data_IF_813100580503
#
_entry.id   IF_813100580503
#
_cell.length_a   1.000
_cell.length_b   1.000
_cell.length_c   1.000
_cell.angle_alpha   90.00
_cell.angle_beta   90.00
_cell.angle_gamma   90.00
#
_symmetry.space_group_name_H-M   'P 1'
#
loop_
_entity.id
_entity.type
_entity.pdbx_description
1 polymer ?
#
# COMPACT_ATOMS: atom_id res chain seq x y z
N UNK A 1 31.74 -10.98 -16.27
CA UNK A 1 30.39 -10.87 -15.81
C UNK A 1 29.35 -12.18 -16.06
N UNK A 2 29.55 -12.63 -17.37
CA UNK A 2 28.79 -14.35 -17.01
C UNK A 2 29.50 -15.21 -16.25
N UNK A 3 30.44 -15.19 -16.13
CA UNK A 3 31.13 -16.38 -15.17
C UNK A 3 30.59 -16.67 -13.81
N UNK A 4 30.53 -15.67 -13.25
CA UNK A 4 30.32 -14.83 -12.14
C UNK A 4 28.92 -15.14 -11.33
N UNK A 5 27.61 -15.42 -12.68
CA UNK A 5 26.48 -15.44 -12.76
C UNK A 5 26.03 -17.05 -12.61
N UNK A 6 27.32 -17.70 -13.26
CA UNK A 6 26.95 -19.21 -13.49
C UNK A 6 27.70 -20.34 -12.35
N UNK A 7 28.60 -19.62 -11.58
CA UNK A 7 29.89 -19.95 -10.42
C UNK A 7 28.81 -20.04 -9.06
N UNK A 8 28.07 -19.17 -8.64
CA UNK A 8 27.39 -18.93 -7.25
C UNK A 8 26.19 -19.78 -7.21
N UNK A 9 25.88 -20.13 -6.00
CA UNK A 9 24.41 -20.96 -5.78
C UNK A 9 23.42 -20.13 -5.88
N UNK A 10 23.79 -18.96 -4.66
CA UNK A 10 23.72 -17.79 -4.27
C UNK A 10 23.18 -16.57 -5.70
N UNK A 11 24.20 -16.91 -6.33
CA UNK A 11 23.90 -15.78 -7.42
C UNK A 11 22.80 -16.19 -8.31
N UNK A 12 22.66 -16.94 -8.85
CA UNK A 12 21.89 -17.66 -10.05
C UNK A 12 20.59 -17.24 -10.36
N UNK A 13 19.81 -17.11 -8.77
CA UNK A 13 18.50 -17.01 -8.53
C UNK A 13 18.15 -15.45 -8.21
N UNK A 14 19.46 -14.54 -8.02
CA UNK A 14 18.61 -12.61 -7.87
C UNK A 14 19.27 -12.41 -9.59
N UNK A 15 20.31 -13.28 -10.70
CA UNK A 15 19.85 -12.74 -12.03
C UNK A 15 18.52 -13.69 -12.72
N UNK A 16 17.99 -14.36 -12.54
CA UNK A 16 16.98 -15.20 -12.41
C UNK A 16 15.68 -14.39 -12.37
N UNK A 17 15.76 -13.75 -11.39
CA UNK A 17 14.75 -12.87 -11.13
C UNK A 17 14.75 -11.58 -11.67
N UNK A 18 16.19 -11.00 -11.71
CA UNK A 18 16.47 -9.32 -12.81
C UNK A 18 15.86 -10.19 -14.00
N UNK A 19 16.22 -10.92 -14.42
CA UNK A 19 16.02 -11.04 -16.04
C UNK A 19 14.73 -11.62 -16.41
N UNK A 20 14.29 -12.24 -15.43
CA UNK A 20 12.40 -12.80 -15.28
C UNK A 20 11.70 -11.11 -15.27
N UNK A 21 12.21 -10.23 -14.03
CA UNK A 21 11.65 -8.20 -14.16
C UNK A 21 11.89 -8.09 -15.94
N UNK A 22 13.33 -8.16 -16.64
CA UNK A 22 13.16 -7.38 -17.74
C UNK A 22 12.60 -8.04 -19.22
N UNK A 23 12.26 -9.67 -18.53
CA UNK A 23 11.29 -10.32 -19.97
C UNK A 23 9.91 -9.75 -20.16
N UNK A 24 9.41 -9.57 -18.57
CA UNK A 24 8.41 -8.66 -18.61
C UNK A 24 7.99 -6.83 -19.52
N UNK A 25 9.32 -6.27 -19.62
CA UNK A 25 8.62 -5.11 -20.59
C UNK A 25 9.36 -5.78 -22.20
N UNK A 26 9.63 -6.69 -22.27
CA UNK A 26 9.84 -7.37 -23.68
C UNK A 26 8.75 -7.81 -24.72
N UNK A 27 8.26 -7.45 -25.47
CA UNK A 27 7.65 -8.23 -26.78
C UNK A 27 7.83 -9.51 -27.07
N UNK A 28 8.62 -9.50 -27.69
CA UNK A 28 9.30 -10.90 -28.17
C UNK A 28 10.56 -11.26 -27.43
N UNK A 29 11.07 -11.73 -26.37
CA UNK A 29 12.11 -12.56 -25.72
C UNK A 29 13.03 -12.88 -26.86
N UNK A 30 13.94 -13.34 -26.54
CA UNK A 30 14.69 -14.08 -26.97
C UNK A 30 14.67 -15.79 -26.74
N UNK A 31 14.92 -16.91 -27.49
CA UNK A 31 14.50 -17.73 -26.64
C UNK A 31 15.44 -18.72 -25.94
N UNK A 32 16.54 -18.12 -25.19
CA UNK A 32 17.47 -18.93 -24.99
C UNK A 32 17.18 -17.68 -23.81
N UNK A 33 16.62 -16.26 -23.69
CA UNK A 33 16.37 -15.36 -22.57
C UNK A 33 15.29 -16.21 -21.90
N UNK A 34 14.36 -16.44 -22.72
CA UNK A 34 13.15 -17.22 -22.44
C UNK A 34 13.28 -18.80 -21.60
N UNK A 35 13.80 -19.19 -21.46
CA UNK A 35 14.09 -20.35 -20.95
C UNK A 35 15.04 -20.16 -20.05
N UNK A 36 15.40 -18.97 -19.74
CA UNK A 36 16.33 -18.78 -18.21
C UNK A 36 15.12 -18.00 -17.46
N UNK A 37 14.15 -17.15 -17.90
CA UNK A 37 13.54 -16.43 -17.23
C UNK A 37 12.09 -17.43 -16.74
N UNK A 38 11.79 -18.76 -17.61
CA UNK A 38 10.38 -19.63 -17.48
C UNK A 38 10.40 -19.85 -15.73
N UNK A 39 11.64 -20.47 -15.06
CA UNK A 39 11.64 -20.71 -13.90
C UNK A 39 11.59 -19.67 -12.63
N UNK A 40 11.80 -18.13 -13.13
CA UNK A 40 11.47 -17.29 -12.26
C UNK A 40 10.09 -16.47 -12.80
N UNK A 41 9.43 -16.45 -13.72
CA UNK A 41 8.49 -15.65 -13.84
C UNK A 41 7.40 -15.77 -13.08
N UNK A 42 7.50 -16.96 -12.81
CA UNK A 42 5.95 -17.48 -11.47
C UNK A 42 6.14 -16.64 -10.69
N UNK A 43 7.05 -16.27 -9.45
CA UNK A 43 7.33 -15.55 -8.47
C UNK A 43 6.90 -14.67 -8.84
N UNK A 44 6.72 -13.40 -10.04
CA UNK A 44 5.83 -12.19 -10.19
C UNK A 44 4.45 -11.89 -10.15
N UNK A 45 3.85 -11.95 -9.26
CA UNK A 45 2.50 -11.36 -9.06
C UNK A 45 2.49 -10.36 -9.84
N UNK A 46 1.26 -10.31 -10.91
CA UNK A 46 0.79 -8.84 -11.31
C UNK A 46 0.30 -8.01 -10.44
N UNK A 47 0.46 -6.80 -10.13
CA UNK A 47 0.03 -6.05 -9.56
C UNK A 47 -1.53 -5.25 -10.55
N UNK A 48 -1.08 -5.31 -11.62
CA UNK A 48 -2.00 -4.58 -12.51
C UNK A 48 -3.80 -4.78 -11.62
N UNK A 49 -4.21 -5.63 -10.90
CA UNK A 49 -5.22 -5.74 -10.74
C UNK A 49 -5.19 -6.15 -8.52
N UNK A 50 -5.81 -5.79 -8.17
CA UNK A 50 -6.20 -6.47 -7.01
C UNK A 50 -7.56 -6.69 -6.70
N UNK A 51 -7.65 -8.56 -6.32
CA UNK A 51 -8.60 -8.75 -5.74
C UNK A 51 -9.49 -7.97 -4.62
N UNK A 52 -10.34 -7.53 -4.85
CA UNK A 52 -11.34 -7.40 -4.07
C UNK A 52 -11.10 -7.70 -2.24
N UNK A 53 -11.70 -9.61 -2.75
CA UNK A 53 -11.77 -10.43 -1.58
C UNK A 53 -10.62 -10.21 -0.86
N UNK A 54 -9.59 -10.20 -0.75
CA UNK A 54 -8.00 -9.75 -0.43
C UNK A 54 -7.85 -8.81 0.81
N UNK A 55 -8.79 -7.86 0.17
CA UNK A 55 -9.18 -6.46 1.18
C UNK A 55 -10.65 -6.96 2.50
N UNK A 56 -11.38 -7.40 1.64
CA UNK A 56 -12.48 -8.11 2.65
C UNK A 56 -12.85 -9.17 3.48
N UNK A 57 -11.74 -9.45 3.67
CA UNK A 57 -11.47 -11.27 4.40
C UNK A 57 -12.03 -11.83 5.52
N UNK A 58 -12.52 -10.26 6.14
CA UNK A 58 -13.21 -10.88 7.32
C UNK A 58 -14.58 -10.56 7.54
N UNK A 59 -15.46 -11.03 6.83
CA UNK A 59 -16.81 -10.96 7.40
C UNK A 59 -17.06 -9.45 6.27
N UNK A 60 -16.40 -9.33 5.31
CA UNK A 60 -17.22 -8.43 4.11
C UNK A 60 -17.00 -7.01 4.33
N UNK A 61 -15.57 -6.87 5.30
CA UNK A 61 -14.91 -5.63 6.08
C UNK A 61 -13.75 -5.55 5.76
N UNK A 62 -13.40 -4.29 4.90
CA UNK A 62 -11.87 -4.02 5.20
C UNK A 62 -11.55 -3.07 5.71
N UNK A 63 -10.33 -3.44 6.63
CA UNK A 63 -10.22 -2.43 7.52
C UNK A 63 -8.86 -1.50 7.39
N UNK A 64 -9.08 -0.56 7.03
CA UNK A 64 -8.07 0.66 7.43
C UNK A 64 -7.20 1.20 8.29
N UNK A 65 -6.13 1.40 8.92
CA UNK A 65 -5.30 1.66 9.83
C UNK A 65 -4.47 2.90 8.79
N UNK A 66 -4.62 4.22 9.19
CA UNK A 66 -4.65 5.21 8.70
C UNK A 66 -3.60 6.20 9.88
N UNK A 67 -2.30 6.74 10.13
CA UNK A 67 -1.28 6.93 11.37
C UNK A 67 -1.22 8.45 10.68
N UNK A 68 -1.47 9.29 11.50
CA UNK A 68 -1.20 10.82 11.11
C UNK A 68 -0.18 11.24 12.32
N UNK A 69 0.52 12.34 12.41
CA UNK A 69 1.80 12.71 13.38
C UNK A 69 1.38 13.64 13.85
N UNK A 70 2.38 14.39 14.92
CA UNK A 70 2.13 15.51 15.90
C UNK A 70 3.04 16.86 15.01
N UNK A 71 2.98 16.55 14.21
CA UNK A 71 3.21 17.92 13.13
C UNK A 71 2.37 18.51 12.40
N UNK A 72 2.47 20.12 12.22
CA UNK A 72 1.54 20.74 11.28
C UNK A 72 1.13 20.34 10.06
N UNK A 73 2.07 19.45 9.39
CA UNK A 73 1.66 18.77 7.94
C UNK A 73 0.57 17.91 8.05
N UNK A 74 0.49 16.90 9.10
CA UNK A 74 -0.11 16.09 9.73
C UNK A 74 -1.58 16.15 9.88
N UNK A 75 -1.50 17.79 10.83
CA UNK A 75 -2.50 18.14 11.24
C UNK A 75 -3.40 18.57 10.19
N UNK A 76 -3.10 19.60 9.44
CA UNK A 76 -3.43 19.93 7.90
C UNK A 76 -4.36 18.70 7.48
N UNK A 77 -3.12 17.50 7.15
CA UNK A 77 -3.57 16.12 6.11
C UNK A 77 -4.75 15.58 7.07
N UNK A 78 -5.24 15.31 8.70
CA UNK A 78 -6.15 14.82 9.36
C UNK A 78 -7.26 15.89 8.89
N UNK A 79 -7.08 16.94 8.96
CA UNK A 79 -8.08 18.30 8.48
C UNK A 79 -8.98 17.94 7.46
N UNK A 80 -8.14 17.66 6.18
CA UNK A 80 -8.46 17.50 4.85
C UNK A 80 -8.93 15.90 4.80
N UNK A 81 -8.19 15.54 5.46
CA UNK A 81 -9.13 13.88 5.91
C UNK A 81 -10.82 13.90 6.20
N UNK A 82 -10.52 14.69 7.63
CA UNK A 82 -11.80 14.77 7.94
C UNK A 82 -13.20 15.73 7.16
N UNK A 83 -12.94 16.47 6.33
CA UNK A 83 -13.86 17.16 5.44
C UNK A 83 -14.17 16.27 4.53
N UNK A 84 -13.52 15.78 3.62
CA UNK A 84 -13.71 14.83 2.71
C UNK A 84 -14.53 13.96 3.55
N UNK A 85 -14.62 12.97 4.51
CA UNK A 85 -15.49 11.88 5.03
C UNK A 85 -16.53 12.66 5.54
N UNK A 86 -16.56 13.87 6.70
CA UNK A 86 -18.16 14.28 6.81
C UNK A 86 -18.77 15.10 5.85
N UNK A 87 -18.40 15.50 4.72
CA UNK A 87 -19.09 15.99 3.62
C UNK A 87 -19.77 14.67 2.94
N UNK A 88 -19.43 13.56 3.02
CA UNK A 88 -20.09 12.23 2.10
C UNK A 88 -20.94 12.16 3.49
N UNK A 89 -22.25 12.14 2.74
CA UNK A 89 -23.46 11.59 3.73
C UNK A 89 -23.30 9.96 3.95
N UNK A 90 -22.84 9.19 2.89
CA UNK A 90 -22.64 8.05 2.99
C UNK A 90 -21.50 7.69 3.85
N UNK A 91 -20.59 8.38 4.09
CA UNK A 91 -19.86 7.99 5.23
C UNK A 91 -20.30 8.31 6.95
N UNK A 92 -20.24 7.52 7.90
CA UNK A 92 -20.41 7.76 9.16
C UNK A 92 -19.18 7.75 9.81
N UNK A 93 -19.25 9.25 10.44
CA UNK A 93 -17.87 9.40 11.21
C UNK A 93 -18.00 9.71 13.20
N UNK A 94 -17.25 8.68 13.12
CA UNK A 94 -17.60 8.33 14.46
C UNK A 94 -16.58 9.14 15.37
N UNK A 95 -16.24 9.69 16.21
CA UNK A 95 -15.01 10.46 17.09
C UNK A 95 -14.95 9.74 18.63
N UNK A 96 -13.55 9.35 18.79
CA UNK A 96 -13.52 9.04 20.59
C UNK A 96 -12.52 9.71 20.80
N UNK A 97 -12.12 10.87 20.60
CA UNK A 97 -11.39 11.54 21.01
C UNK A 97 -9.87 11.81 20.68
N UNK A 98 -9.14 10.09 20.67
CA UNK A 98 -8.05 10.16 20.35
C UNK A 98 -7.38 9.58 19.09
N UNK A 99 -9.11 8.61 18.63
CA UNK A 99 -9.22 8.14 17.10
C UNK A 99 -10.03 8.35 16.42
N UNK A 100 -10.68 8.61 15.60
CA UNK A 100 -11.80 8.49 14.84
C UNK A 100 -11.52 6.93 14.08
N UNK A 101 -13.31 6.42 14.07
CA UNK A 101 -13.93 5.11 12.79
C UNK A 101 -14.17 6.10 11.86
N UNK A 102 -14.25 5.96 10.61
CA UNK A 102 -15.18 6.09 9.85
C UNK A 102 -15.55 5.10 8.61
N UNK A 103 -16.75 4.76 8.67
CA UNK A 103 -17.41 3.42 8.28
C UNK A 103 -18.27 3.79 6.86
N UNK A 104 -18.58 3.13 5.54
CA UNK A 104 -19.26 3.26 5.12
C UNK A 104 -19.87 1.81 4.46
N UNK A 105 -20.84 1.28 3.58
CA UNK A 105 -21.34 0.17 3.61
C UNK A 105 -21.78 0.57 1.97
N UNK A 106 -21.23 -0.46 0.71
CA UNK A 106 -21.32 -0.47 -0.17
C UNK A 106 -22.34 -1.06 -1.24
N UNK A 107 -22.11 -1.60 -2.26
CA UNK A 107 -22.76 -2.87 -2.88
C UNK A 107 -21.77 -3.94 -2.57
N UNK A 108 -22.65 -5.35 -2.75
CA UNK A 108 -22.56 -6.48 -2.04
C UNK A 108 -22.36 -6.46 -0.77
N UNK A 109 -22.57 -5.81 0.16
CA UNK A 109 -22.87 -6.12 1.29
C UNK A 109 -20.76 -6.04 1.89
N UNK A 110 -20.67 -5.25 1.10
CA UNK A 110 -19.31 -4.45 1.35
C UNK A 110 -18.94 -3.57 2.51
N UNK A 111 -18.04 -3.75 3.20
CA UNK A 111 -17.96 -2.55 4.35
C UNK A 111 -16.82 -1.91 4.56
N UNK A 112 -16.39 -0.44 4.29
CA UNK A 112 -15.13 0.16 5.15
C UNK A 112 -15.23 0.24 6.29
N UNK A 113 -14.14 0.12 7.11
CA UNK A 113 -14.24 0.80 7.95
C UNK A 113 -12.53 1.68 8.23
N UNK A 114 -12.33 2.47 8.61
CA UNK A 114 -11.43 3.50 8.39
C UNK A 114 -10.78 3.60 9.86
N UNK A 115 -9.74 3.49 10.55
CA UNK A 115 -9.56 3.50 11.97
C UNK A 115 -8.17 4.36 12.00
N UNK A 116 -7.99 6.04 12.52
CA UNK A 116 -7.45 7.31 12.31
C UNK A 116 -6.93 7.58 13.34
N UNK A 117 -5.73 7.55 14.25
CA UNK A 117 -5.41 8.65 14.94
C UNK A 117 -5.81 10.35 14.87
N UNK A 118 -6.03 10.89 15.57
CA UNK A 118 -6.09 12.26 15.94
C UNK A 118 -4.67 12.72 16.26
N UNK A 119 -4.01 13.79 15.23
CA UNK A 119 -2.98 14.55 16.09
C UNK A 119 -3.19 15.14 16.76
N UNK A 120 -1.84 15.26 18.00
CA UNK A 120 -1.74 16.19 19.25
C UNK A 120 -2.52 15.72 20.16
N UNK A 121 -4.05 15.01 20.41
CA UNK A 121 -4.50 13.77 20.74
C UNK A 121 -3.59 12.87 22.32
N UNK A 122 -4.43 12.59 23.17
CA UNK A 122 -3.61 12.29 24.48
C UNK A 122 -4.49 10.91 23.72
N UNK A 123 -3.22 9.67 24.00
CA UNK A 123 -3.70 8.17 23.81
C UNK A 123 -4.07 8.01 25.18
N UNK A 124 -5.01 6.71 25.10
CA UNK A 124 -5.48 5.87 26.45
C UNK A 124 -3.92 5.74 27.38
N UNK A 125 -3.96 5.77 28.65
CA UNK A 125 -3.09 5.81 29.83
C UNK A 125 -2.11 6.58 29.47
N UNK A 126 -2.16 7.70 29.24
CA UNK A 126 -0.95 8.86 28.78
C UNK A 126 0.21 8.54 28.27
N UNK A 127 0.02 7.88 27.42
CA UNK A 127 1.49 7.36 25.99
C UNK A 127 0.93 8.28 25.22
N UNK A 128 2.10 8.88 24.43
CA UNK A 128 2.34 9.96 23.28
C UNK A 128 2.27 9.01 22.15
N UNK A 129 1.91 7.94 22.00
CA UNK A 129 2.09 7.10 20.22
C UNK A 129 0.87 7.08 20.18
N UNK A 130 -0.18 7.77 19.70
CA UNK A 130 -1.09 6.91 19.46
C UNK A 130 -1.55 6.26 18.48
N UNK A 131 -0.43 6.10 17.61
CA UNK A 131 -0.12 4.56 16.51
C UNK A 131 -0.38 3.69 16.99
N UNK A 132 0.29 3.57 18.11
CA UNK A 132 0.36 2.20 18.79
C UNK A 132 -1.13 1.61 19.41
N UNK A 133 -1.33 2.62 20.23
CA UNK A 133 -2.39 2.71 20.73
C UNK A 133 -3.78 2.09 20.15
N UNK A 134 -3.68 2.67 18.56
CA UNK A 134 -4.43 2.37 17.87
C UNK A 134 -4.38 0.67 17.45
N UNK A 135 -3.19 0.30 16.94
CA UNK A 135 -2.62 -0.52 16.44
C UNK A 135 -3.49 -1.53 17.54
N UNK A 136 -3.08 -1.43 18.56
CA UNK A 136 -3.36 -2.66 19.82
C UNK A 136 -5.08 -2.39 20.23
N UNK A 137 -5.77 -1.49 19.83
CA UNK A 137 -7.12 -1.51 20.10
C UNK A 137 -8.00 -2.62 18.34
N UNK A 138 -7.21 -2.50 17.44
CA UNK A 138 -7.28 -3.21 16.17
C UNK A 138 -7.12 -4.81 17.41
N UNK A 139 -6.06 -5.14 17.36
CA UNK A 139 -6.11 -6.35 18.06
C UNK A 139 -6.80 -6.96 18.80
N UNK A 140 -7.19 -5.97 19.68
CA UNK A 140 -7.81 -6.21 21.26
C UNK A 140 -9.15 -6.47 20.26
N UNK A 141 -10.07 -6.02 19.13
CA UNK A 141 -10.98 -5.83 18.78
C UNK A 141 -10.87 -7.26 17.59
N UNK A 142 -10.32 -7.90 17.40
CA UNK A 142 -9.40 -8.67 16.61
C UNK A 142 -9.92 -8.26 15.26
N UNK A 143 -9.66 -7.19 14.85
CA UNK A 143 -9.62 -6.31 13.61
C UNK A 143 -8.23 -6.79 12.86
N UNK A 144 -8.26 -6.76 11.80
CA UNK A 144 -6.78 -7.02 10.81
C UNK A 144 -7.30 -6.05 9.89
N UNK A 145 -5.97 -4.76 9.50
CA UNK A 145 -6.06 -4.38 8.74
C UNK A 145 -5.51 -4.50 7.74
N UNK A 146 -6.16 -4.57 6.34
CA UNK A 146 -5.96 -5.04 5.39
C UNK A 146 -4.96 -3.32 4.11
N UNK A 147 -5.58 -2.33 4.69
CA UNK A 147 -4.93 -1.32 4.13
C UNK A 147 -3.89 -0.57 5.17
N UNK A 148 -2.97 -0.26 4.74
CA UNK A 148 -2.04 0.28 5.65
C UNK A 148 -1.93 1.86 4.92
N UNK A 149 -1.81 3.28 5.79
CA UNK A 149 -1.62 4.43 5.29
C UNK A 149 -0.66 4.95 5.88
N UNK A 150 0.23 5.60 5.63
CA UNK A 150 1.10 6.84 6.48
C UNK A 150 0.90 8.01 5.85
N UNK A 151 0.64 9.15 7.34
CA UNK A 151 -0.08 10.48 6.82
C UNK A 151 0.97 11.05 7.59
N UNK A 152 2.49 11.71 6.80
CA UNK A 152 3.19 12.31 7.59
C UNK A 152 4.27 12.57 6.77
N UNK A 153 5.68 13.18 7.56
CA UNK A 153 6.91 13.25 6.59
C UNK A 153 7.77 12.15 6.73
N UNK A 154 8.89 11.83 6.14
CA UNK A 154 10.02 10.60 5.80
C UNK A 154 10.35 10.03 7.04
N UNK A 155 10.75 10.56 7.77
CA UNK A 155 11.29 10.43 8.90
C UNK A 155 10.51 9.35 9.56
N UNK A 156 8.77 9.88 9.88
CA UNK A 156 7.98 9.20 10.52
C UNK A 156 7.77 7.89 9.62
N UNK A 157 8.06 7.76 8.38
CA UNK A 157 7.61 6.16 7.77
C UNK A 157 7.89 4.75 8.26
N UNK A 158 9.12 5.07 9.04
CA UNK A 158 9.60 3.82 9.79
C UNK A 158 9.22 3.23 11.01
N UNK A 159 8.38 4.49 11.84
CA UNK A 159 7.29 4.16 13.07
C UNK A 159 6.22 3.40 12.49
N UNK A 160 5.59 3.88 11.48
CA UNK A 160 4.69 3.73 10.82
C UNK A 160 4.82 2.06 10.27
N UNK A 161 6.00 1.68 9.93
CA UNK A 161 6.01 0.16 9.38
C UNK A 161 5.96 -0.55 10.34
N UNK A 162 6.36 -0.29 11.65
CA UNK A 162 6.32 -1.36 13.10
C UNK A 162 4.63 -1.95 13.28
N UNK A 163 4.13 -1.10 12.56
CA UNK A 163 2.70 -1.76 12.30
C UNK A 163 2.13 -2.27 11.11
N UNK A 164 2.74 -2.59 10.34
CA UNK A 164 2.21 -3.27 9.17
C UNK A 164 2.69 -5.07 9.39
N UNK A 165 1.35 -5.69 9.39
CA UNK A 165 1.05 -7.02 9.07
C UNK A 165 1.36 -8.02 7.98
N UNK A 166 1.78 -8.93 7.81
CA UNK A 166 1.56 -9.81 6.77
C UNK A 166 -0.11 -9.48 5.85
N UNK A 167 -1.24 -9.03 7.39
CA UNK A 167 -2.24 -9.06 6.33
C UNK A 167 -2.59 -8.42 5.45
N UNK A 168 -1.77 -6.76 5.30
CA UNK A 168 -1.91 -5.93 4.54
C UNK A 168 -1.77 -6.02 2.95
N UNK A 169 -2.48 -6.07 2.27
CA UNK A 169 -2.51 -5.71 0.91
C UNK A 169 -2.60 -4.65 0.06
N UNK A 170 -2.90 -3.66 0.68
CA UNK A 170 -2.74 -2.08 0.16
C UNK A 170 -1.64 -1.42 1.13
N UNK A 171 -0.43 -1.06 0.78
CA UNK A 171 0.42 0.04 1.65
C UNK A 171 0.32 1.58 1.04
N UNK A 172 -0.04 2.58 1.38
CA UNK A 172 -0.04 4.05 0.85
C UNK A 172 0.97 4.81 1.50
N UNK A 173 2.17 5.13 0.92
CA UNK A 173 3.17 5.87 2.02
C UNK A 173 2.95 7.39 0.72
N UNK A 174 2.17 7.99 1.49
CA UNK A 174 1.90 9.26 0.77
C UNK A 174 2.69 10.72 1.45
N UNK A 175 3.84 10.28 2.08
CA UNK A 175 4.86 11.21 2.28
C UNK A 175 5.54 11.35 1.31
N UNK A 176 6.54 12.24 1.30
CA UNK A 176 8.01 12.35 0.48
C UNK A 176 8.71 11.20 0.38
N UNK A 177 9.34 11.07 -0.63
CA UNK A 177 10.09 9.41 -1.33
C UNK A 177 9.73 8.28 -0.75
N UNK A 178 8.38 8.13 -0.52
CA UNK A 178 8.16 7.05 -0.19
C UNK A 178 8.86 5.27 -0.42
N UNK A 179 8.80 5.89 -2.32
CA UNK A 179 9.10 4.49 -2.91
C UNK A 179 10.81 4.05 -2.17
N UNK A 180 11.42 4.78 -1.40
CA UNK A 180 12.78 4.41 -0.25
C UNK A 180 12.37 3.16 0.54
N UNK A 181 11.04 2.84 0.77
CA UNK A 181 10.51 2.31 1.94
C UNK A 181 10.27 1.03 1.69
N UNK A 182 10.40 0.62 0.33
CA UNK A 182 9.76 -0.50 -0.66
C UNK A 182 10.25 -2.03 0.29
N UNK A 183 11.34 -1.48 0.23
CA UNK A 183 12.14 -3.04 0.78
C UNK A 183 11.62 -3.19 2.47
N UNK A 184 11.47 -2.57 3.10
CA UNK A 184 10.96 -2.99 4.26
C UNK A 184 9.38 -3.06 4.61
N UNK A 185 8.56 -2.79 3.64
CA UNK A 185 7.35 -2.94 2.93
C UNK A 185 7.65 -4.45 3.28
N UNK A 186 8.12 -4.96 1.91
CA UNK A 186 8.21 -5.94 1.19
C UNK A 186 8.33 -7.03 1.75
N UNK A 187 9.47 -6.62 2.83
CA UNK A 187 9.72 -7.98 3.91
C UNK A 187 8.60 -8.30 4.80
N UNK A 188 7.82 -7.32 5.09
CA UNK A 188 6.91 -7.74 6.27
C UNK A 188 5.69 -8.15 5.40
N UNK A 189 4.75 -7.23 4.42
CA UNK A 189 3.66 -7.69 4.03
C UNK A 189 3.82 -8.01 2.36
N UNK A 190 4.74 -8.85 1.81
CA UNK A 190 5.35 -9.41 0.29
C UNK A 190 4.01 -9.17 -0.40
N UNK A 191 2.69 -9.42 0.06
CA UNK A 191 1.51 -10.00 -0.92
C UNK A 191 0.73 -7.94 -1.20
N UNK A 192 1.16 -6.94 -0.60
CA UNK A 192 1.12 -5.91 -0.27
C UNK A 192 1.14 -5.26 -2.01
N UNK A 193 0.32 -4.44 -2.53
CA UNK A 193 0.36 -3.77 -3.32
C UNK A 193 0.30 -2.29 -2.70
N UNK A 194 1.79 -1.21 -3.03
CA UNK A 194 2.33 -0.14 -2.80
C UNK A 194 2.14 0.55 -4.17
N UNK A 195 1.46 1.65 -3.11
CA UNK A 195 1.47 2.87 -3.77
C UNK A 195 2.33 3.95 -3.10
N UNK A 196 3.23 4.65 -3.78
CA UNK A 196 4.40 5.36 -3.37
C UNK A 196 4.91 6.84 -3.71
N UNK A 197 4.89 7.56 -3.38
CA UNK A 197 6.00 8.97 -3.81
C UNK A 197 7.39 8.84 -4.29
N UNK A 198 7.95 9.00 -5.27
CA UNK A 198 9.15 9.26 -5.96
C UNK A 198 9.94 10.81 -5.29
N UNK A 199 8.90 12.22 -5.08
CA UNK A 199 9.65 12.89 -4.74
C UNK A 199 8.40 13.74 -3.79
N UNK A 200 7.84 14.54 -3.86
CA UNK A 200 6.91 15.04 -2.75
C UNK A 200 5.26 14.37 -2.87
N UNK A 201 4.92 14.07 -1.14
CA UNK A 201 3.50 14.23 -0.98
C UNK A 201 2.63 15.16 -0.85
N UNK A 202 1.49 15.22 -0.83
CA UNK A 202 1.13 16.47 -0.59
C UNK A 202 -0.98 16.11 -0.05
N UNK A 203 -1.33 16.84 0.91
CA UNK A 203 -2.77 16.07 0.62
C UNK A 203 -3.93 16.42 -0.35
N UNK A 204 -3.32 17.58 -0.90
CA UNK A 204 -4.14 17.78 -1.94
C UNK A 204 -4.12 16.36 -3.36
N UNK A 205 -3.48 15.35 -3.31
CA UNK A 205 -3.80 13.96 -3.71
C UNK A 205 -3.84 13.09 -3.00
N UNK A 206 -3.14 13.19 -1.41
CA UNK A 206 -2.99 11.48 -1.37
C UNK A 206 -4.64 11.60 -0.71
N UNK A 207 -5.57 12.50 -0.28
CA UNK A 207 -7.25 12.53 0.44
C UNK A 207 -7.99 11.82 -0.83
N UNK A 208 -8.08 13.45 -1.75
CA UNK A 208 -9.30 12.21 -2.73
C UNK A 208 -8.39 11.05 -3.24
N UNK A 209 -7.47 10.94 -3.57
CA UNK A 209 -6.95 9.43 -4.68
C UNK A 209 -7.34 8.32 -3.10
N UNK A 210 -6.68 8.43 -1.92
CA UNK A 210 -7.79 7.84 -0.98
C UNK A 210 -8.68 7.23 -1.08
N UNK A 211 -9.86 8.25 -1.06
CA UNK A 211 -11.02 8.51 -0.96
C UNK A 211 -11.85 7.65 -2.36
N UNK A 212 -11.03 8.20 -3.67
CA UNK A 212 -11.33 7.66 -4.62
C UNK A 212 -11.41 5.75 -4.95
N UNK A 213 -10.34 5.22 -4.16
CA UNK A 213 -9.85 4.00 -4.01
C UNK A 213 -10.96 3.64 -3.39
N UNK A 214 -11.40 4.58 -2.36
CA UNK A 214 -12.62 3.91 -0.87
C UNK A 214 -14.02 3.63 -2.36
N UNK A 215 -14.06 4.64 -2.46
CA UNK A 215 -15.32 4.86 -3.36
C UNK A 215 -15.27 3.41 -4.80
N UNK A 216 -14.30 3.51 -5.39
CA UNK A 216 -14.17 1.91 -6.10
C UNK A 216 -14.66 0.71 -5.66
N UNK A 217 -13.82 0.58 -4.38
CA UNK A 217 -14.21 -0.53 -3.71
C UNK A 217 -15.62 -0.86 -3.33
N UNK A 218 -16.42 0.28 -2.71
CA UNK A 218 -18.21 0.19 -2.36
C UNK A 218 -18.60 0.17 -3.66
N UNK A 219 -18.27 0.50 -4.68
CA UNK A 219 -19.12 0.18 -5.98
C UNK A 219 -19.28 -1.54 -6.19
N UNK A 220 -18.87 -2.04 -5.64
CA UNK A 220 -18.55 -3.59 -5.92
C UNK A 220 -17.70 -4.20 -6.76
N UNK A 221 -16.63 -3.25 -7.09
CA UNK A 221 -15.47 -3.87 -8.19
C UNK A 221 -15.28 -4.62 -7.53
N UNK A 222 -14.95 -6.45 -7.90
CA UNK A 222 -14.13 -7.45 -7.44
C UNK A 222 -12.82 -7.04 -7.50
N UNK A 223 -12.48 -6.04 -8.87
CA UNK A 223 -10.72 -6.22 -9.08
C UNK A 223 -10.99 -4.92 -9.20
N UNK A 224 -10.15 -3.93 -8.07
CA UNK A 224 -9.56 -2.71 -8.50
C UNK A 224 -8.16 -3.02 -9.49
N UNK A 225 -8.53 -2.55 -11.01
CA UNK A 225 -7.72 -2.18 -11.92
C UNK A 225 -6.75 -1.21 -11.94
N UNK A 226 -5.26 -0.96 -11.76
CA UNK A 226 -5.05 -0.12 -11.08
C UNK A 226 -4.79 1.09 -12.69
N UNK A 227 -4.55 0.01 -13.74
CA UNK A 227 -4.26 0.86 -14.91
C UNK A 227 -5.58 1.22 -15.48
N UNK A 228 -6.54 1.17 -15.25
CA UNK A 228 -7.99 2.25 -15.69
C UNK A 228 -8.13 3.12 -14.32
N UNK A 229 -7.61 2.57 -13.27
CA UNK A 229 -8.03 3.56 -12.25
C UNK A 229 -7.48 4.72 -12.18
N UNK A 230 -5.75 4.16 -12.42
CA UNK A 230 -4.85 5.66 -13.04
C UNK A 230 -5.26 6.18 -13.58
N UNK A 231 -5.58 5.99 -14.88
CA UNK A 231 -6.19 7.07 -16.06
C UNK A 231 -7.21 7.99 -15.54
N UNK A 232 -8.08 7.05 -14.65
CA UNK A 232 -9.30 8.58 -14.16
C UNK A 232 -8.64 9.15 -13.34
N UNK A 233 -7.83 8.85 -12.40
CA UNK A 233 -7.06 10.11 -11.92
C UNK A 233 -6.12 11.02 -12.55
N UNK A 234 -5.49 9.93 -13.21
CA UNK A 234 -4.72 11.44 -14.18
C UNK A 234 -5.79 12.25 -14.93
N UNK A 235 -6.91 11.94 -15.39
CA UNK A 235 -7.62 12.95 -15.44
C UNK A 235 -8.03 14.09 -14.48
N UNK A 236 -8.12 14.10 -13.24
CA UNK A 236 -8.85 14.70 -12.18
C UNK A 236 -7.05 15.60 -11.62
N UNK A 237 -6.19 15.02 -11.62
CA UNK A 237 -4.94 15.10 -11.12
C UNK A 237 -3.61 15.64 -12.09
N UNK A 238 -3.70 15.27 -13.55
CA UNK A 238 -2.59 15.85 -14.57
C UNK A 238 -2.80 17.08 -14.79
N UNK A 239 -3.18 18.06 -14.05
CA UNK A 239 -2.44 19.22 -14.20
C UNK A 239 -1.60 19.84 -12.71
N UNK A 240 -2.45 18.58 -11.92
CA UNK A 240 -0.71 18.89 -10.83
C UNK A 240 0.22 18.65 -11.12
N UNK A 241 1.15 19.26 -11.02
CA UNK A 241 2.53 18.83 -11.14
C UNK A 241 3.26 17.57 -9.91
N UNK A 242 2.50 17.53 -9.39
CA UNK A 242 2.79 16.60 -7.85
C UNK A 242 2.30 14.89 -7.74
N UNK A 243 1.35 15.00 -8.85
CA UNK A 243 0.45 13.98 -9.42
C UNK A 243 1.96 12.81 -9.74
N UNK A 244 2.62 13.22 -11.16
CA UNK A 244 4.04 12.78 -11.64
C UNK A 244 4.93 11.51 -10.58
N UNK A 245 4.59 12.49 -9.44
CA UNK A 245 5.88 11.66 -8.49
C UNK A 245 4.54 10.85 -7.80
N UNK A 246 3.63 10.38 -7.62
CA UNK A 246 3.20 9.08 -7.54
C UNK A 246 3.23 7.74 -8.07
N UNK A 247 3.52 6.75 -7.58
CA UNK A 247 3.85 5.37 -8.30
C UNK A 247 2.75 4.38 -8.39
N UNK A 248 1.68 4.29 -8.89
CA UNK A 248 0.93 3.04 -8.51
C UNK A 248 1.58 1.30 -8.56
N UNK A 249 0.54 0.97 -8.37
CA UNK A 249 1.27 -0.73 -7.83
C UNK A 249 2.14 -1.37 -9.25
N UNK A 250 1.35 -1.25 -10.50
CA UNK A 250 1.81 -1.83 -11.69
C UNK A 250 3.26 -1.08 -12.28
N UNK A 251 3.50 0.56 -11.80
CA UNK A 251 4.83 0.75 -11.81
C UNK A 251 5.60 0.93 -11.07
N UNK A 252 5.39 0.30 -10.17
CA UNK A 252 6.75 -0.30 -9.23
C UNK A 252 7.21 -1.36 -8.98
N UNK A 253 8.62 -1.07 -9.87
CA UNK A 253 9.64 -2.53 -10.48
C UNK A 253 9.80 -2.52 -8.78
N UNK A 254 10.47 -1.40 -8.25
CA UNK A 254 10.80 -2.10 -6.83
C UNK A 254 10.35 -2.99 -5.98
N UNK A 255 9.06 -2.39 -5.61
CA UNK A 255 8.25 -3.23 -5.20
C UNK A 255 7.80 -4.76 -5.73
N UNK A 256 7.80 -5.02 -6.98
CA UNK A 256 7.38 -6.12 -7.63
C UNK A 256 8.58 -6.86 -7.70
N UNK A 257 9.65 -6.65 -7.74
CA UNK A 257 10.69 -7.20 -7.36
C UNK A 257 11.13 -7.88 -5.91
N UNK A 258 11.21 -6.73 -4.84
CA UNK A 258 11.27 -7.30 -3.65
C UNK A 258 10.34 -8.33 -3.11
N UNK A 259 8.93 -8.02 -4.15
CA UNK A 259 8.08 -8.80 -3.49
C UNK A 259 8.30 -10.84 -4.01
N UNK A 260 8.82 -10.70 -5.67
CA UNK A 260 9.10 -11.61 -5.97
C UNK A 260 10.49 -12.49 -5.69
N UNK A 261 11.66 -11.78 -5.29
CA UNK A 261 12.34 -12.46 -4.19
C UNK A 261 11.97 -12.78 -2.95
N UNK A 262 11.25 -12.17 -1.99
CA UNK A 262 10.69 -12.76 -0.87
C UNK A 262 9.61 -13.95 -1.30
N UNK A 263 9.32 -13.93 -2.53
CA UNK A 263 8.00 -15.16 -2.28
C UNK A 263 9.14 -16.54 -3.14
N UNK A 264 10.21 -16.39 -3.82
CA UNK A 264 11.55 -17.58 -4.12
C UNK A 264 11.96 -17.88 -2.62
N UNK A 265 12.34 -16.53 -2.09
CA UNK A 265 12.76 -17.26 -0.87
C UNK A 265 12.12 -18.11 0.37
N UNK A 266 10.65 -17.70 0.52
CA UNK A 266 9.71 -18.41 0.97
C UNK A 266 9.27 -19.72 0.81
N UNK A 267 9.49 -20.27 -0.39
CA UNK A 267 9.41 -21.57 -1.44
C UNK A 267 10.90 -22.70 -1.43
N UNK A 268 11.44 -22.37 0.23
CA UNK A 268 12.32 -23.01 0.13
C UNK A 268 13.87 -22.91 -0.42
N UNK A 269 14.06 -22.05 -1.10
CA UNK A 269 15.35 -21.83 -1.74
C UNK A 269 16.44 -21.33 -0.31
N UNK A 270 16.85 -22.28 -0.07
CA UNK A 270 18.10 -21.82 0.86
C UNK A 270 19.60 -21.13 0.14
N UNK A 271 19.39 -19.41 0.29
CA UNK A 271 20.12 -19.15 0.04
C UNK A 271 22.03 -19.67 0.21
#
# INVERSE_FOLDING_TARGET
TKEYARASPQGKPIYGLLAASLARKLTTPDPEFAAITGRYSGYFKEPRALDAAALFASGGICVQEQFFYDDDDAKESFESFQQIYQRDRAWRWEDHGWYVRVAASGQSGRTIEIYANVPHSIAPGGSDDRRHALSKLLEEKKLRATVVIHRGHTWYVEQSLRYLTPDARVVFLGSCRGMLSAYPVMAVARRAQMIATRGVGTQEINDPLLKAINDELLRGANLLDWDRFWRTQEVRFGRNPMFRDYVPPPQNASGMMMSAYFEYVAQGAKL
#
